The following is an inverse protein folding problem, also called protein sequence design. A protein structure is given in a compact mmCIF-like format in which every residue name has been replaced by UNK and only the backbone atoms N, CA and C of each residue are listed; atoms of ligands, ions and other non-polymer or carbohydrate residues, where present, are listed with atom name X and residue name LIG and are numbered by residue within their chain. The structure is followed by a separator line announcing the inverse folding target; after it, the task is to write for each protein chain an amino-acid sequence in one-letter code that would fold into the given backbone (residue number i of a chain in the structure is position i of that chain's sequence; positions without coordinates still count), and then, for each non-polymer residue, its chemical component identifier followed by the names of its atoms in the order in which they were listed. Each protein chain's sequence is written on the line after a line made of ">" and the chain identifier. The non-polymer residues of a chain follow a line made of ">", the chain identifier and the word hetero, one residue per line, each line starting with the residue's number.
data_IF_259493603280
#
_entry.id   IF_259493603280
#
_cell.length_a   1.000
_cell.length_b   1.000
_cell.length_c   1.000
_cell.angle_alpha   90.00
_cell.angle_beta   90.00
_cell.angle_gamma   90.00
#
_symmetry.space_group_name_H-M   'P 1'
#
loop_
_entity.id
_entity.type
_entity.pdbx_description
1 polymer ?
#
# COMPACT_ATOMS: atom_id res chain seq x y z
N UNK A 1 33.71 13.26 -7.44
CA UNK A 1 32.45 12.55 -7.14
C UNK A 1 30.96 12.82 -7.65
N UNK A 2 29.81 11.73 -8.20
CA UNK A 2 28.67 12.40 -8.47
C UNK A 2 27.68 12.44 -7.32
N UNK A 3 26.88 12.86 -7.40
CA UNK A 3 25.57 12.84 -6.63
C UNK A 3 24.29 12.63 -7.56
N UNK A 4 23.77 11.33 -8.06
CA UNK A 4 22.51 11.33 -9.37
C UNK A 4 21.27 11.17 -8.52
N UNK A 5 20.31 12.34 -9.03
CA UNK A 5 19.10 12.03 -8.80
C UNK A 5 18.63 11.72 -9.99
N UNK A 6 17.09 10.66 -10.10
CA UNK A 6 16.92 9.70 -10.86
C UNK A 6 15.12 10.00 -10.11
N UNK A 7 14.52 10.35 -11.37
CA UNK A 7 13.07 10.73 -11.22
C UNK A 7 12.32 9.90 -12.31
N UNK A 8 11.21 8.46 -11.74
CA UNK A 8 10.69 8.09 -12.61
C UNK A 8 9.49 8.63 -12.57
N UNK A 9 8.80 9.24 -13.56
CA UNK A 9 7.35 9.11 -13.75
C UNK A 9 6.86 8.33 -14.65
N UNK A 10 5.51 8.81 -14.87
CA UNK A 10 4.64 7.51 -15.79
C UNK A 10 5.71 7.12 -17.35
N UNK A 11 6.09 8.02 -17.33
CA UNK A 11 6.24 8.39 -19.37
C UNK A 11 7.79 8.21 -19.32
N UNK A 12 8.63 9.11 -18.39
CA UNK A 12 9.76 8.57 -19.09
C UNK A 12 10.60 8.92 -17.44
N UNK A 13 12.08 8.37 -17.49
CA UNK A 13 12.52 8.35 -15.93
C UNK A 13 13.34 9.57 -16.50
N UNK A 14 13.91 10.39 -15.83
CA UNK A 14 15.58 11.49 -15.80
C UNK A 14 15.92 11.37 -14.90
N UNK A 15 17.55 11.16 -15.33
CA UNK A 15 18.74 11.46 -14.71
C UNK A 15 19.50 12.64 -14.23
N UNK A 16 19.60 13.31 -13.13
CA UNK A 16 20.01 14.13 -12.95
C UNK A 16 21.77 13.82 -12.62
N UNK A 17 23.37 13.61 -12.50
CA UNK A 17 24.47 13.94 -12.24
C UNK A 17 24.82 15.27 -12.21
N UNK A 18 25.59 15.41 -10.95
CA UNK A 18 25.98 16.32 -10.43
C UNK A 18 27.54 16.05 -9.83
N UNK A 19 28.14 16.60 -10.29
CA UNK A 19 30.00 16.40 -9.93
C UNK A 19 30.10 17.84 -8.96
N UNK A 20 30.09 17.54 -7.66
CA UNK A 20 29.96 18.58 -6.68
C UNK A 20 30.96 19.78 -6.71
N UNK A 21 32.46 18.68 -7.35
CA UNK A 21 33.96 19.45 -7.00
C UNK A 21 34.33 20.31 -8.85
N UNK A 22 33.35 19.80 -9.68
CA UNK A 22 33.79 20.66 -10.75
C UNK A 22 32.14 21.38 -11.10
N UNK A 23 31.71 21.23 -10.64
CA UNK A 23 30.55 21.25 -11.29
C UNK A 23 29.53 20.84 -12.71
N UNK A 24 30.26 19.37 -12.80
CA UNK A 24 29.58 19.28 -14.14
C UNK A 24 28.41 18.32 -13.93
N UNK A 25 27.32 19.23 -15.17
CA UNK A 25 26.33 17.97 -15.05
C UNK A 25 25.93 17.44 -16.02
N UNK A 26 25.59 15.90 -15.91
CA UNK A 26 25.28 15.15 -17.03
C UNK A 26 23.49 14.68 -16.75
N UNK A 27 22.92 15.15 -17.96
CA UNK A 27 21.55 14.44 -17.75
C UNK A 27 21.26 13.46 -18.71
N UNK A 28 20.33 12.34 -18.53
CA UNK A 28 19.82 11.31 -18.76
C UNK A 28 18.20 11.49 -18.78
N UNK A 29 17.65 10.74 -20.58
CA UNK A 29 16.22 10.61 -20.39
C UNK A 29 16.14 9.22 -21.20
N UNK A 30 15.39 8.41 -20.76
CA UNK A 30 15.11 7.16 -21.20
C UNK A 30 13.19 7.06 -20.70
N UNK A 31 12.52 5.92 -21.86
CA UNK A 31 11.24 5.76 -21.33
C UNK A 31 10.83 4.77 -20.64
N UNK A 32 9.99 5.31 -19.48
CA UNK A 32 9.77 4.45 -18.29
C UNK A 32 9.13 3.10 -18.81
N UNK A 33 9.32 1.91 -17.96
CA UNK A 33 9.17 0.72 -17.96
C UNK A 33 7.88 0.47 -16.91
N UNK A 34 6.84 0.54 -16.91
CA UNK A 34 5.67 0.24 -15.83
C UNK A 34 5.70 -1.11 -15.76
N UNK A 35 5.68 -2.05 -16.32
CA UNK A 35 5.98 -3.75 -15.88
C UNK A 35 7.38 -3.86 -15.44
N UNK A 36 8.35 -3.29 -15.59
CA UNK A 36 9.70 -3.80 -14.92
C UNK A 36 9.98 -2.34 -14.40
N UNK A 37 9.45 -1.43 -13.21
CA UNK A 37 9.81 -0.63 -12.68
C UNK A 37 11.21 0.46 -12.39
N UNK A 38 12.30 -0.90 -11.70
CA UNK A 38 13.74 -0.91 -11.96
C UNK A 38 14.42 -0.75 -13.22
N UNK A 39 13.89 -1.26 -14.57
CA UNK A 39 14.50 -1.13 -15.54
C UNK A 39 15.34 -0.17 -16.11
N UNK A 40 14.06 0.99 -15.53
CA UNK A 40 14.87 2.42 -16.47
C UNK A 40 15.56 3.79 -15.81
N UNK A 41 14.99 3.16 -14.15
CA UNK A 41 16.17 4.11 -13.73
C UNK A 41 18.13 3.23 -13.99
N UNK A 42 17.93 1.95 -13.78
CA UNK A 42 19.26 0.87 -14.24
C UNK A 42 19.19 1.58 -15.49
N UNK A 43 18.65 1.65 -16.57
CA UNK A 43 19.03 1.84 -17.75
C UNK A 43 19.80 3.40 -18.01
N UNK A 44 19.02 4.57 -17.24
CA UNK A 44 19.75 5.82 -16.90
C UNK A 44 21.05 5.93 -16.36
N UNK A 45 21.34 5.16 -15.42
CA UNK A 45 22.82 5.22 -14.94
C UNK A 45 23.56 4.28 -16.00
N UNK A 46 22.93 3.56 -16.24
CA UNK A 46 24.48 2.84 -17.56
C UNK A 46 24.94 3.99 -18.57
N UNK A 47 23.67 4.49 -19.17
CA UNK A 47 23.38 5.45 -20.04
C UNK A 47 24.32 7.21 -19.80
N UNK A 48 24.37 7.14 -18.26
CA UNK A 48 25.09 8.46 -18.28
C UNK A 48 26.79 7.85 -17.83
N UNK A 49 27.41 6.66 -18.13
CA UNK A 49 28.55 6.10 -18.48
C UNK A 49 29.17 6.68 -17.22
N UNK A 50 28.32 6.73 -16.19
CA UNK A 50 29.17 6.22 -14.57
C UNK A 50 30.05 5.03 -14.02
N UNK A 51 31.08 4.92 -13.67
CA UNK A 51 31.12 3.78 -13.13
C UNK A 51 30.85 4.27 -11.14
N UNK A 52 30.49 2.84 -10.93
CA UNK A 52 29.85 3.02 -9.52
C UNK A 52 31.09 3.07 -8.53
N UNK A 53 32.34 3.07 -8.33
CA UNK A 53 32.83 4.24 -7.74
C UNK A 53 33.02 5.90 -7.55
N UNK A 54 32.19 6.08 -9.06
CA UNK A 54 32.75 8.29 -9.02
C UNK A 54 30.76 8.27 -8.66
N UNK A 55 30.26 7.76 -8.27
CA UNK A 55 28.62 7.82 -7.53
C UNK A 55 29.00 7.84 -6.26
N UNK A 56 29.10 9.16 -5.24
CA UNK A 56 28.49 9.14 -4.35
C UNK A 56 27.36 8.60 -3.58
N UNK A 57 26.62 9.56 -3.84
CA UNK A 57 25.53 9.27 -3.67
C UNK A 57 23.97 8.97 -5.15
N UNK A 58 23.03 8.06 -4.54
CA UNK A 58 22.07 8.03 -5.56
C UNK A 58 20.67 8.55 -4.69
N UNK A 59 19.90 9.07 -5.10
CA UNK A 59 17.95 9.74 -4.79
C UNK A 59 17.16 9.08 -5.73
N UNK A 60 16.52 8.08 -5.51
CA UNK A 60 15.62 8.09 -6.24
C UNK A 60 13.96 8.61 -5.83
N UNK A 61 13.30 9.40 -6.80
CA UNK A 61 12.03 9.54 -6.98
C UNK A 61 11.04 8.93 -7.59
N UNK A 62 10.08 8.25 -6.97
CA UNK A 62 8.89 7.83 -8.23
C UNK A 62 7.52 8.15 -7.89
N UNK A 63 6.83 8.24 -8.75
CA UNK A 63 5.35 8.42 -8.75
C UNK A 63 4.38 6.86 -8.99
N UNK A 64 4.96 6.04 -8.96
CA UNK A 64 4.29 4.60 -9.39
C UNK A 64 3.07 4.40 -8.56
N UNK A 65 3.29 4.70 -7.00
CA UNK A 65 2.46 4.29 -6.27
C UNK A 65 1.40 5.45 -6.05
N UNK A 66 1.59 6.43 -6.44
CA UNK A 66 0.73 7.81 -6.98
C UNK A 66 -0.45 7.73 -8.10
N UNK A 67 0.28 7.09 -8.89
CA UNK A 67 -0.24 6.95 -10.35
C UNK A 67 -1.08 5.76 -9.97
N UNK A 68 -0.78 4.64 -10.19
CA UNK A 68 -1.66 3.65 -9.62
C UNK A 68 -2.79 4.05 -8.73
N UNK A 69 -2.56 4.74 -7.61
CA UNK A 69 -4.04 5.08 -6.97
C UNK A 69 -4.79 5.89 -7.91
N UNK A 70 -4.32 7.22 -8.47
CA UNK A 70 -5.02 7.85 -9.61
C UNK A 70 -5.54 6.95 -10.38
N UNK A 71 -4.90 6.47 -10.95
CA UNK A 71 -5.55 5.56 -12.36
C UNK A 71 -6.40 4.61 -11.88
N UNK A 72 -6.29 4.09 -10.65
CA UNK A 72 -7.38 2.69 -9.87
C UNK A 72 -6.52 1.63 -10.13
N UNK A 73 -5.60 1.56 -10.45
CA UNK A 73 -4.63 0.24 -11.17
C UNK A 73 -4.01 0.06 -9.69
N UNK A 74 -4.12 -1.56 -9.34
CA UNK A 74 -3.73 -2.06 -8.59
C UNK A 74 -4.18 -3.34 -7.72
N UNK A 75 -3.89 -4.08 -6.93
CA UNK A 75 -4.72 -5.14 -6.32
C UNK A 75 -6.49 -4.90 -6.39
N UNK A 76 -7.12 -5.59 -6.04
CA UNK A 76 -8.20 -5.86 -5.08
C UNK A 76 -7.97 -6.20 -3.75
N UNK A 77 -8.94 -5.37 -2.79
CA UNK A 77 -8.41 -5.28 -2.01
C UNK A 77 -9.98 -6.09 -0.82
N UNK A 78 -9.28 -7.19 -0.08
CA UNK A 78 -9.99 -7.94 0.84
C UNK A 78 -9.99 -6.75 2.25
N UNK A 79 -10.49 -6.16 2.96
CA UNK A 79 -10.15 -5.18 3.93
C UNK A 79 -10.71 -5.83 5.60
N UNK A 80 -9.70 -5.77 6.26
CA UNK A 80 -10.39 -6.50 7.83
C UNK A 80 -10.48 -5.32 8.58
N UNK A 81 -11.76 -5.05 9.48
CA UNK A 81 -11.73 -4.70 10.29
C UNK A 81 -12.90 -5.05 11.58
N UNK A 82 -12.20 -4.21 12.53
CA UNK A 82 -12.94 -4.56 13.63
C UNK A 82 -14.86 -4.59 13.92
N UNK A 83 -15.36 -5.89 14.18
CA UNK A 83 -16.73 -6.02 13.85
C UNK A 83 -17.33 -4.78 14.58
N UNK A 84 -18.51 -4.56 13.76
CA UNK A 84 -19.31 -3.69 14.16
C UNK A 84 -18.94 -2.21 13.96
N UNK A 85 -17.46 -1.93 13.29
CA UNK A 85 -16.84 -0.57 12.76
C UNK A 85 -16.13 -1.01 11.68
N UNK A 86 -16.28 -1.94 11.08
CA UNK A 86 -15.38 -2.00 9.68
C UNK A 86 -16.19 -1.55 8.46
N UNK A 87 -17.10 -0.66 9.01
CA UNK A 87 -17.78 0.27 7.09
C UNK A 87 -16.92 1.47 7.68
N UNK A 88 -16.28 1.77 8.40
CA UNK A 88 -15.38 2.88 8.18
C UNK A 88 -14.65 3.66 7.28
N UNK A 89 -14.31 3.09 6.62
CA UNK A 89 -13.56 2.79 5.64
C UNK A 89 -14.69 3.53 4.03
N UNK A 90 -16.00 3.25 4.12
CA UNK A 90 -16.88 3.19 3.11
C UNK A 90 -17.75 4.59 3.78
N UNK A 91 -17.89 4.56 4.80
CA UNK A 91 -18.65 5.46 5.52
C UNK A 91 -17.88 6.94 5.48
N UNK A 92 -16.40 7.13 5.68
CA UNK A 92 -15.48 7.94 5.63
C UNK A 92 -15.77 8.98 6.90
N UNK A 93 -15.84 10.72 6.71
CA UNK A 93 -15.96 11.07 7.66
C UNK A 93 -17.63 11.91 7.96
N UNK A 94 -18.85 11.04 6.47
CA UNK A 94 -19.94 11.72 6.49
C UNK A 94 -19.82 13.49 6.04
N UNK A 95 -19.16 13.82 5.35
CA UNK A 95 -18.70 15.16 4.98
C UNK A 95 -19.01 15.10 3.72
N UNK A 96 -20.65 15.47 3.76
CA UNK A 96 -21.21 16.20 2.66
C UNK A 96 -20.81 17.82 2.45
N UNK A 97 -20.48 18.09 0.71
CA UNK A 97 -20.45 19.30 0.38
C UNK A 97 -22.01 19.91 0.51
N UNK A 98 -22.95 19.33 -0.19
CA UNK A 98 -24.67 19.54 -0.15
C UNK A 98 -25.33 18.16 0.95
N UNK A 99 -25.27 18.96 1.97
CA UNK A 99 -25.90 18.21 3.17
C UNK A 99 -27.23 17.68 3.06
N UNK A 100 -27.94 18.06 2.46
CA UNK A 100 -29.48 17.85 1.69
C UNK A 100 -29.50 17.10 1.03
N UNK A 101 -28.56 17.14 -0.18
CA UNK A 101 -28.91 16.29 -1.55
C UNK A 101 -28.28 14.83 -1.01
N UNK A 102 -29.25 14.06 -1.66
CA UNK A 102 -28.89 12.22 -1.07
C UNK A 102 -28.64 11.89 -2.07
N UNK A 103 -28.10 12.36 -3.53
CA UNK A 103 -27.67 12.30 -4.78
C UNK A 103 -26.18 12.02 -4.56
N UNK A 104 -25.78 13.14 -3.55
CA UNK A 104 -24.44 13.45 -3.25
C UNK A 104 -23.79 12.31 -3.59
N UNK A 105 -22.71 12.06 -4.25
CA UNK A 105 -22.05 10.80 -4.33
C UNK A 105 -21.10 10.77 -3.19
N UNK A 106 -21.15 9.28 -2.75
CA UNK A 106 -19.87 8.84 -1.80
C UNK A 106 -18.84 9.30 -1.72
N UNK A 107 -17.61 9.48 -1.57
CA UNK A 107 -16.25 9.15 -1.60
C UNK A 107 -16.10 7.56 -2.16
N UNK A 108 -15.30 7.21 -3.12
CA UNK A 108 -15.12 6.11 -3.63
C UNK A 108 -13.78 5.57 -2.89
N UNK A 109 -14.40 4.94 -1.53
CA UNK A 109 -12.73 4.70 -0.73
C UNK A 109 -11.72 3.67 -1.84
N UNK A 110 -12.64 3.04 -2.69
CA UNK A 110 -11.27 2.18 -3.44
C UNK A 110 -11.56 0.23 -3.30
N UNK A 111 -12.59 0.25 -1.61
CA UNK A 111 -12.96 -0.74 -1.42
C UNK A 111 -14.30 -1.10 -1.88
N UNK A 112 -14.69 -2.28 -1.89
CA UNK A 112 -16.72 -2.96 -2.42
C UNK A 112 -16.50 -3.34 -1.24
N UNK A 113 -17.82 -2.81 -0.64
CA UNK A 113 -18.64 -3.50 0.62
C UNK A 113 -18.43 -4.98 1.10
N UNK A 114 -18.92 -5.58 -0.16
CA UNK A 114 -18.36 -7.46 -0.09
C UNK A 114 -17.09 -7.87 0.22
N UNK A 115 -16.02 -6.83 0.56
CA UNK A 115 -14.71 -7.06 0.37
C UNK A 115 -14.21 -6.90 1.58
N UNK A 116 -14.96 -6.16 2.21
CA UNK A 116 -15.25 -6.36 3.77
C UNK A 116 -15.24 -7.22 4.58
N UNK A 117 -14.68 -7.91 5.76
CA UNK A 117 -15.26 -8.57 6.87
C UNK A 117 -14.80 -8.03 8.04
N UNK A 118 -16.09 -8.34 9.17
CA UNK A 118 -15.73 -8.06 10.34
C UNK A 118 -15.54 -9.01 11.56
N UNK A 119 -13.88 -8.65 11.41
CA UNK A 119 -13.23 -10.02 13.00
C UNK A 119 -13.64 -9.49 14.14
N UNK A 120 -13.97 -10.43 14.78
CA UNK A 120 -14.83 -10.25 16.07
C UNK A 120 -13.61 -10.26 17.11
N UNK A 121 -13.16 -9.44 17.27
CA UNK A 121 -11.78 -8.42 18.49
C UNK A 121 -12.13 -7.42 19.20
N UNK A 122 -11.80 -6.81 19.92
CA UNK A 122 -11.82 -5.50 20.65
C UNK A 122 -10.48 -5.53 21.12
N UNK A 123 -10.32 -4.08 21.33
CA UNK A 123 -8.84 -3.25 21.98
C UNK A 123 -9.78 -1.79 22.27
N UNK A 124 -9.65 -1.57 23.78
CA UNK A 124 -9.98 0.18 23.91
C UNK A 124 -8.84 0.82 23.50
N UNK A 125 -9.26 2.28 24.31
CA UNK A 125 -8.35 3.36 23.91
C UNK A 125 -6.78 3.28 24.59
N UNK A 126 -6.97 2.28 25.52
CA UNK A 126 -5.98 2.59 26.09
C UNK A 126 -5.15 1.15 26.11
N UNK A 127 -5.54 0.51 25.43
CA UNK A 127 -4.91 -0.94 24.88
C UNK A 127 -4.98 -1.69 25.41
N UNK A 128 -6.18 -2.03 26.27
CA UNK A 128 -6.58 -3.39 27.18
C UNK A 128 -7.44 -3.93 25.81
N UNK A 129 -7.47 -5.47 26.15
CA UNK A 129 -7.97 -6.35 25.21
C UNK A 129 -9.41 -6.57 25.96
N UNK A 130 -10.73 -6.36 25.14
CA UNK A 130 -11.99 -6.28 25.68
C UNK A 130 -12.36 -7.83 25.20
N UNK A 131 -12.08 -8.01 23.93
CA UNK A 131 -12.43 -9.43 22.92
C UNK A 131 -11.17 -9.73 22.83
N UNK A 132 -11.35 -11.04 23.08
CA UNK A 132 -9.62 -11.96 22.36
C UNK A 132 -9.97 -12.13 21.44
N UNK A 133 -9.14 -11.78 20.52
CA UNK A 133 -9.32 -13.30 18.69
C UNK A 133 -8.99 -14.04 18.94
N UNK A 134 -9.97 -15.36 18.92
CA UNK A 134 -9.26 -16.55 18.57
C UNK A 134 -8.92 -16.87 17.33
N UNK A 135 -8.68 -18.51 17.21
CA UNK A 135 -9.12 -19.24 16.39
C UNK A 135 -9.90 -19.51 15.13
N UNK A 136 -11.17 -19.73 16.12
CA UNK A 136 -12.22 -19.89 15.12
C UNK A 136 -12.58 -18.66 14.25
N UNK A 137 -12.18 -17.40 14.83
CA UNK A 137 -12.65 -16.37 14.03
C UNK A 137 -11.42 -15.57 12.83
N UNK A 138 -9.59 -16.47 12.92
CA UNK A 138 -9.02 -16.55 12.20
C UNK A 138 -9.02 -17.36 10.92
N UNK A 139 -9.58 -18.35 11.48
CA UNK A 139 -10.05 -19.64 10.69
C UNK A 139 -11.23 -19.00 9.72
N UNK A 140 -12.42 -18.60 10.33
CA UNK A 140 -13.53 -17.85 9.47
C UNK A 140 -13.06 -16.56 8.76
N UNK A 141 -12.14 -15.74 8.91
CA UNK A 141 -11.39 -14.77 7.69
C UNK A 141 -10.73 -15.27 6.75
N UNK A 142 -9.85 -16.39 6.98
CA UNK A 142 -9.32 -17.63 6.03
C UNK A 142 -10.31 -17.98 5.48
N UNK A 143 -11.01 -18.39 5.43
CA UNK A 143 -12.06 -18.99 4.91
C UNK A 143 -13.46 -17.72 4.16
N UNK A 144 -12.93 -16.48 4.57
CA UNK A 144 -13.82 -15.52 3.30
C UNK A 144 -12.56 -15.13 2.56
N UNK A 145 -11.15 -14.95 2.77
CA UNK A 145 -9.92 -14.93 1.84
C UNK A 145 -10.20 -16.11 1.01
N UNK A 146 -9.98 -17.25 1.16
CA UNK A 146 -10.15 -18.08 0.11
C UNK A 146 -11.68 -18.28 -0.57
N UNK A 147 -12.72 -17.89 -0.29
CA UNK A 147 -13.71 -17.62 -1.09
C UNK A 147 -13.67 -17.11 -2.23
N UNK A 148 -12.87 -16.02 -2.07
CA UNK A 148 -12.61 -14.26 -2.99
C UNK A 148 -11.74 -14.84 -3.46
N UNK A 149 -10.03 -15.65 -3.60
CA UNK A 149 -9.20 -15.77 -3.91
C UNK A 149 -9.67 -16.96 -5.25
N UNK A 150 -10.53 -17.62 -5.29
CA UNK A 150 -11.03 -18.88 -5.69
C UNK A 150 -12.09 -18.69 -6.53
N UNK A 151 -12.47 -17.36 -6.33
CA UNK A 151 -14.00 -16.70 -7.20
C UNK A 151 -13.37 -15.82 -8.38
N UNK A 152 -12.14 -15.02 -8.51
CA UNK A 152 -11.81 -15.09 -9.67
C UNK A 152 -10.04 -15.16 -9.48
N UNK A 153 -9.20 -15.90 -9.65
CA UNK A 153 -7.93 -16.68 -9.77
C UNK A 153 -6.72 -15.49 -10.82
N UNK A 154 -7.58 -14.70 -12.08
CA UNK A 154 -7.13 -13.79 -12.81
C UNK A 154 -6.78 -12.49 -12.26
N UNK A 155 -7.78 -12.06 -10.64
CA UNK A 155 -7.40 -10.46 -9.93
C UNK A 155 -6.27 -10.60 -9.07
N UNK A 156 -5.71 -10.12 -9.08
CA UNK A 156 -3.94 -9.33 -8.11
C UNK A 156 -5.21 -8.91 -7.00
N UNK A 157 -5.15 -9.68 -5.74
CA UNK A 157 -5.52 -9.60 -4.55
C UNK A 157 -4.52 -9.34 -3.60
N UNK A 158 -4.60 -8.27 -2.69
CA UNK A 158 -4.41 -8.51 -1.11
C UNK A 158 -5.34 -7.82 -0.40
N UNK A 159 -4.97 -7.67 0.84
CA UNK A 159 -5.16 -7.67 2.35
C UNK A 159 -4.45 -6.78 2.88
N UNK A 160 -6.13 -5.62 3.56
CA UNK A 160 -5.60 -4.40 4.07
C UNK A 160 -6.38 -4.90 5.71
N UNK A 161 -5.50 -5.14 6.52
CA UNK A 161 -5.86 -5.13 8.27
C UNK A 161 -5.81 -3.71 9.34
N UNK A 162 -7.32 -3.15 9.19
CA UNK A 162 -7.29 -2.01 10.06
C UNK A 162 -7.93 -2.22 10.91
N UNK A 163 -7.38 -2.77 12.85
CA UNK A 163 -7.88 -2.74 13.33
C UNK A 163 -8.39 -1.27 14.38
N UNK A 164 -9.36 -1.29 15.46
CA UNK A 164 -9.46 -0.48 16.26
C UNK A 164 -8.90 -0.54 17.64
N UNK A 165 -8.10 1.08 17.54
CA UNK A 165 -6.98 0.96 18.51
C UNK A 165 -5.57 0.48 18.34
N UNK A 166 -5.50 -0.29 17.14
CA UNK A 166 -4.20 -1.53 16.76
C UNK A 166 -2.91 -0.15 17.15
N UNK A 167 -3.04 0.91 16.93
CA UNK A 167 -1.92 2.12 16.97
C UNK A 167 -1.27 1.99 18.55
N UNK A 168 -2.70 1.86 19.40
CA UNK A 168 -2.18 1.88 20.52
C UNK A 168 -1.66 0.50 21.07
N UNK A 169 -2.16 -0.32 20.77
CA UNK A 169 -1.90 -1.94 21.03
C UNK A 169 -2.08 -3.12 19.62
N UNK A 170 -1.10 -2.84 19.05
CA UNK A 170 -0.91 -3.99 17.67
C UNK A 170 -1.18 -5.56 17.71
N UNK A 171 -1.31 -5.85 18.84
CA UNK A 171 -1.15 -7.61 19.27
C UNK A 171 -2.06 -8.33 18.88
N UNK A 172 -3.38 -7.96 18.42
CA UNK A 172 -4.21 -8.69 17.20
C UNK A 172 -4.01 -8.37 15.55
N UNK A 173 -3.36 -7.42 15.23
CA UNK A 173 -2.89 -6.81 14.16
C UNK A 173 -1.73 -8.11 13.92
N UNK A 174 -1.06 -7.74 14.86
CA UNK A 174 0.51 -8.44 14.41
C UNK A 174 0.16 -10.36 14.41
N UNK A 175 -1.05 -10.80 14.98
CA UNK A 175 -1.50 -12.23 15.23
C UNK A 175 -2.10 -12.51 14.08
N UNK A 176 -3.21 -11.23 13.12
CA UNK A 176 -3.26 -12.03 12.00
C UNK A 176 -2.15 -11.98 11.04
N UNK A 177 -1.27 -11.07 11.04
CA UNK A 177 -0.63 -10.58 10.24
C UNK A 177 0.29 -12.10 9.99
N UNK A 178 0.87 -12.63 11.30
CA UNK A 178 1.42 -13.82 10.98
C UNK A 178 0.64 -15.20 10.89
N UNK A 179 -0.43 -14.96 10.83
CA UNK A 179 -1.12 -16.12 10.64
C UNK A 179 -1.58 -16.12 9.22
N UNK A 180 -1.78 -15.35 8.70
CA UNK A 180 -1.77 -14.54 6.82
C UNK A 180 -1.04 -14.98 6.32
N UNK A 181 0.48 -14.83 7.03
CA UNK A 181 1.73 -14.88 6.09
C UNK A 181 1.81 -16.36 6.25
N UNK A 182 1.68 -17.27 7.10
CA UNK A 182 1.31 -18.74 7.27
C UNK A 182 0.48 -19.50 6.12
N UNK A 183 -0.36 -18.94 6.20
CA UNK A 183 -1.59 -19.62 5.04
C UNK A 183 -2.14 -19.12 3.87
N UNK A 184 -1.37 -18.03 3.77
CA UNK A 184 -1.05 -17.35 2.59
C UNK A 184 0.55 -16.50 1.88
N UNK A 185 1.33 -17.41 1.72
CA UNK A 185 2.64 -16.66 1.58
C UNK A 185 2.70 -15.73 0.63
N UNK A 186 1.97 -16.06 -0.40
CA UNK A 186 2.15 -15.06 -1.48
C UNK A 186 1.32 -13.96 -1.76
N UNK A 187 0.03 -13.75 -0.59
CA UNK A 187 -0.92 -12.77 -0.96
C UNK A 187 -0.55 -11.35 0.18
N UNK A 188 -0.36 -10.37 -1.27
CA UNK A 188 0.34 -8.97 0.06
C UNK A 188 -0.50 -8.35 1.23
N UNK A 189 0.29 -7.97 2.28
CA UNK A 189 -0.75 -7.59 3.65
C UNK A 189 -0.06 -6.99 3.84
N UNK A 190 -1.34 -5.64 3.84
CA UNK A 190 -0.86 -4.14 5.10
C UNK A 190 -1.70 -4.46 6.48
N UNK A 191 -0.75 -3.87 7.21
CA UNK A 191 -1.17 -3.50 8.94
C UNK A 191 -1.21 -2.26 9.18
N UNK A 192 -2.37 -1.88 9.95
CA UNK A 192 -2.43 -0.73 9.72
C UNK A 192 -1.32 0.35 10.99
N UNK A 193 -0.98 -0.41 11.89
CA UNK A 193 -0.41 0.07 12.81
C UNK A 193 1.31 -0.21 12.22
N UNK A 194 1.66 -0.62 10.78
CA UNK A 194 3.39 -0.63 10.38
C UNK A 194 3.22 0.67 9.14
N UNK A 195 2.01 1.28 8.67
CA UNK A 195 1.66 2.05 7.52
C UNK A 195 1.62 3.42 8.36
N UNK A 196 0.24 3.17 9.29
CA UNK A 196 0.23 4.49 9.72
C UNK A 196 -0.37 4.57 11.08
N UNK A 197 0.54 4.09 12.03
CA UNK A 197 0.41 4.37 13.45
C UNK A 197 -0.16 5.43 14.17
N UNK A 198 -0.94 5.98 13.50
CA UNK A 198 -2.07 7.41 14.69
C UNK A 198 -3.30 7.32 14.42
#
# INVERSE_FOLDING_TARGET
>A
MFRVGIDTGGTFTDLVALDEQTGEIRTVKVPSTPHAPAAAPLAAVRQCELAPNEIARIVLGTTIAANARLEKKGATVLYVGTQGVEDVPIIARIDRKEAYNPAWPKPDSGIKRRHVFGIKERIDHKGNVLTVLDEAELNRMAAFIDRWIASDSGTDWAVAVNLLFSYVNPAHEATIGAYLKQHFPDLPVSLSHRVCPI
#
